data_IF_770743518550
#
_entry.id   IF_770743518550
#
_cell.length_a   1.000
_cell.length_b   1.000
_cell.length_c   1.000
_cell.angle_alpha   90.00
_cell.angle_beta   90.00
_cell.angle_gamma   90.00
#
_symmetry.space_group_name_H-M   'P 1'
#
loop_
_entity.id
_entity.type
_entity.pdbx_description
1 polymer ?
#
# COMPACT_ATOMS: atom_id res chain seq x y z
N UNK A 1 -4.91 -20.87 -24.30
CA UNK A 1 -3.77 -21.50 -24.16
C UNK A 1 -2.55 -20.20 -24.41
N UNK A 2 -1.65 -21.00 -24.45
CA UNK A 2 -0.33 -19.62 -25.05
C UNK A 2 -0.20 -20.32 -26.61
N UNK A 3 -0.10 -19.64 -27.68
CA UNK A 3 0.04 -20.38 -29.42
C UNK A 3 1.14 -20.88 -29.57
N UNK A 4 2.49 -19.95 -28.65
CA UNK A 4 3.63 -20.82 -29.12
C UNK A 4 3.73 -22.27 -28.60
N UNK A 5 3.76 -22.23 -27.01
CA UNK A 5 3.81 -23.38 -26.23
C UNK A 5 2.47 -24.35 -25.86
N UNK A 6 1.44 -24.08 -26.13
CA UNK A 6 0.34 -24.78 -25.66
C UNK A 6 0.26 -24.26 -24.16
N UNK A 7 1.04 -23.76 -23.50
CA UNK A 7 0.85 -23.38 -21.90
C UNK A 7 -0.60 -22.74 -21.07
N UNK A 8 -0.56 -23.19 -20.50
CA UNK A 8 -2.22 -22.18 -19.97
C UNK A 8 -1.41 -21.08 -19.57
N UNK A 9 -2.61 -20.22 -19.99
CA UNK A 9 -2.82 -18.52 -19.68
C UNK A 9 -2.90 -18.28 -18.12
N UNK A 10 -1.79 -18.00 -17.47
CA UNK A 10 -2.47 -17.13 -16.22
C UNK A 10 -1.95 -15.69 -16.47
N UNK A 11 -3.52 -14.55 -15.42
CA UNK A 11 -3.36 -13.29 -15.85
C UNK A 11 -1.62 -13.00 -14.54
N UNK A 12 -1.15 -11.88 -15.18
CA UNK A 12 0.14 -11.02 -14.79
C UNK A 12 -0.17 -10.89 -13.22
N UNK A 13 -1.13 -11.37 -12.98
CA UNK A 13 -1.35 -10.66 -11.01
C UNK A 13 -1.19 -11.69 -9.79
N UNK A 14 -0.84 -11.24 -8.90
CA UNK A 14 -0.51 -12.16 -7.65
C UNK A 14 -2.08 -12.44 -7.03
N UNK A 15 -2.05 -13.88 -7.11
CA UNK A 15 -3.51 -14.21 -6.41
C UNK A 15 -3.25 -14.50 -4.77
N UNK A 16 -4.72 -14.32 -4.23
CA UNK A 16 -4.31 -14.84 -3.09
C UNK A 16 -4.07 -16.31 -2.68
N UNK A 17 -2.84 -16.79 -1.25
CA UNK A 17 -1.68 -17.96 -1.51
C UNK A 17 -0.70 -17.75 -2.02
N UNK A 18 -0.20 -17.08 -2.98
CA UNK A 18 1.06 -16.68 -4.04
C UNK A 18 1.33 -15.75 -3.03
N UNK A 19 3.37 -16.03 -3.36
CA UNK A 19 4.10 -15.38 -3.15
C UNK A 19 4.25 -14.04 -3.96
N UNK A 20 4.65 -12.69 -2.68
CA UNK A 20 4.62 -11.53 -4.08
C UNK A 20 6.11 -11.75 -4.76
N UNK A 21 6.03 -11.36 -6.15
CA UNK A 21 7.46 -10.90 -6.62
C UNK A 21 8.52 -10.57 -5.57
N UNK A 22 9.34 -11.23 -5.21
CA UNK A 22 10.65 -11.46 -4.00
C UNK A 22 11.41 -9.59 -4.35
N UNK A 23 11.66 -9.15 -5.55
CA UNK A 23 12.00 -8.41 -5.71
C UNK A 23 11.47 -7.14 -4.93
N UNK A 24 10.61 -6.89 -6.01
CA UNK A 24 9.44 -5.52 -5.67
C UNK A 24 9.27 -5.45 -3.90
N UNK A 25 8.15 -6.53 -3.57
CA UNK A 25 8.31 -6.73 -2.14
C UNK A 25 9.45 -6.03 -1.39
N UNK A 26 10.81 -7.24 -1.46
CA UNK A 26 11.73 -6.66 -0.87
C UNK A 26 12.63 -4.89 -0.62
N UNK A 27 11.92 -4.34 -2.30
CA UNK A 27 12.16 -3.24 -2.50
C UNK A 27 11.74 -1.62 -1.69
N UNK A 28 9.93 -2.40 -1.79
CA UNK A 28 9.15 -1.77 -0.91
C UNK A 28 9.31 -2.09 0.51
N UNK A 29 9.76 -2.87 1.39
CA UNK A 29 10.21 -2.99 2.67
C UNK A 29 10.95 -2.50 2.97
N UNK A 30 12.07 -2.15 2.29
CA UNK A 30 13.75 -1.30 2.26
C UNK A 30 12.96 0.53 2.24
N UNK A 31 11.81 0.87 1.35
CA UNK A 31 11.82 2.21 1.19
C UNK A 31 10.69 2.80 2.20
N UNK A 32 10.07 1.95 2.84
CA UNK A 32 8.99 1.98 3.80
C UNK A 32 9.47 1.94 5.39
N UNK A 33 10.79 1.27 5.33
CA UNK A 33 11.71 1.48 6.33
C UNK A 33 12.97 2.81 6.75
N UNK A 34 12.94 3.32 5.09
CA UNK A 34 13.60 4.51 4.84
C UNK A 34 13.06 6.05 4.86
N UNK A 35 12.01 5.83 4.79
CA UNK A 35 10.64 7.26 4.69
C UNK A 35 10.76 7.58 6.18
N UNK A 36 10.68 9.21 5.71
CA UNK A 36 10.50 10.30 6.41
C UNK A 36 8.80 10.09 6.82
N UNK A 37 7.99 10.05 5.49
CA UNK A 37 6.56 9.91 5.90
C UNK A 37 6.21 8.92 4.43
N UNK A 38 5.14 8.36 4.76
CA UNK A 38 4.63 6.85 4.10
C UNK A 38 2.69 7.24 4.42
N UNK A 39 2.39 7.34 3.42
CA UNK A 39 1.45 7.56 2.62
C UNK A 39 0.45 6.62 1.91
N UNK A 40 -0.66 6.23 3.20
CA UNK A 40 -1.42 5.13 2.52
C UNK A 40 -3.04 5.31 2.29
N UNK A 41 -2.70 5.32 0.82
CA UNK A 41 -4.13 5.99 0.16
C UNK A 41 -5.52 4.83 -0.41
N UNK A 42 -6.62 5.01 0.04
CA UNK A 42 -7.44 4.42 -0.48
C UNK A 42 -7.16 2.89 -0.13
N UNK A 43 -6.67 2.41 0.69
CA UNK A 43 -6.52 0.88 1.27
C UNK A 43 -6.72 0.77 3.05
N UNK A 44 -7.46 -0.65 2.92
CA UNK A 44 -8.37 -1.14 4.30
C UNK A 44 -6.89 -1.44 5.28
N UNK A 45 -5.55 -1.33 4.43
CA UNK A 45 -4.36 -2.03 5.07
C UNK A 45 -5.01 -3.61 6.04
N UNK A 46 -5.68 -4.56 5.09
CA UNK A 46 -5.80 -5.52 6.02
C UNK A 46 -5.21 -7.16 5.14
N UNK A 47 -4.51 -6.64 3.78
CA UNK A 47 -3.96 -7.99 2.91
C UNK A 47 -2.18 -7.83 3.40
N UNK A 48 -2.34 -8.68 4.08
CA UNK A 48 -0.71 -9.32 4.03
C UNK A 48 -0.08 -9.65 3.01
N UNK A 49 1.38 -9.62 2.35
CA UNK A 49 2.21 -8.73 3.39
C UNK A 49 2.15 -7.29 3.29
N UNK A 50 1.40 -6.57 2.20
CA UNK A 50 1.41 -5.04 1.81
C UNK A 50 0.88 -4.38 2.64
N UNK A 51 -0.23 -4.86 3.70
CA UNK A 51 -0.21 -3.85 4.58
C UNK A 51 0.71 -3.50 5.96
N UNK A 52 1.74 -4.60 6.13
CA UNK A 52 3.06 -4.38 7.10
C UNK A 52 3.95 -3.38 6.56
N UNK A 53 3.51 -2.85 5.18
CA UNK A 53 4.59 -1.84 4.95
C UNK A 53 4.26 -0.43 5.49
N UNK A 54 2.83 -0.45 5.94
CA UNK A 54 2.08 0.78 6.79
C UNK A 54 2.86 0.73 8.23
N UNK A 55 2.76 -0.27 8.64
CA UNK A 55 3.20 -0.75 10.11
C UNK A 55 4.74 -0.44 10.43
N UNK A 56 5.21 -0.93 9.27
CA UNK A 56 7.32 -0.60 9.40
C UNK A 56 7.43 0.79 9.14
N UNK A 57 6.67 1.35 8.43
CA UNK A 57 7.23 3.02 8.30
C UNK A 57 6.34 3.78 9.21
N UNK A 58 5.20 3.10 10.11
CA UNK A 58 5.10 4.17 11.36
C UNK A 58 6.20 3.69 12.97
N UNK A 59 6.91 2.70 12.51
CA UNK A 59 7.86 2.51 13.85
C UNK A 59 9.08 3.22 13.23
N UNK A 60 9.64 4.12 12.20
CA UNK A 60 10.58 4.70 11.67
C UNK A 60 10.14 6.34 11.46
N UNK A 61 9.35 6.65 10.75
CA UNK A 61 8.95 7.88 10.59
C UNK A 61 7.12 8.03 10.45
N UNK A 62 6.93 8.81 9.70
CA UNK A 62 5.36 9.64 9.77
C UNK A 62 4.33 8.58 8.81
N UNK A 63 3.60 8.07 9.44
CA UNK A 63 2.40 7.34 8.63
C UNK A 63 1.39 7.95 8.53
N UNK A 64 0.89 8.62 7.16
CA UNK A 64 -0.45 9.17 7.26
C UNK A 64 -1.28 8.02 6.61
N UNK A 65 -3.00 8.07 6.82
CA UNK A 65 -3.57 7.17 6.41
C UNK A 65 -4.57 8.37 5.96
N UNK A 66 -5.30 8.06 4.67
CA UNK A 66 -6.24 8.69 3.72
C UNK A 66 -7.37 7.31 3.55
N UNK A 67 -8.38 7.25 3.84
CA UNK A 67 -9.66 5.52 3.49
C UNK A 67 -10.58 6.52 4.27
N UNK A 68 -12.02 5.80 3.95
CA UNK A 68 -13.40 5.81 4.45
C UNK A 68 -12.93 5.35 5.67
N UNK A 69 -12.98 3.92 5.70
CA UNK A 69 -13.12 3.02 6.99
C UNK A 69 -11.50 3.28 7.82
N UNK A 70 -12.22 2.85 9.15
CA UNK A 70 -11.50 2.46 9.93
C UNK A 70 -10.02 1.30 9.20
N UNK A 71 -8.90 1.70 9.79
CA UNK A 71 -7.61 0.56 9.17
C UNK A 71 -7.21 0.45 10.77
N UNK A 72 -6.40 -1.28 10.88
CA UNK A 72 -5.78 -1.44 12.16
C UNK A 72 -4.53 -0.81 12.19
N UNK A 73 -4.29 0.54 11.52
CA UNK A 73 -2.70 1.43 11.99
C UNK A 73 -3.34 2.70 12.29
N UNK A 74 -4.82 2.91 12.89
CA UNK A 74 -4.96 4.40 12.56
C UNK A 74 -4.57 5.03 13.93
N UNK A 75 -4.57 3.91 15.17
CA UNK A 75 -3.95 4.53 16.17
C UNK A 75 -2.49 5.03 16.46
N UNK A 76 -1.85 4.00 15.39
CA UNK A 76 -0.07 4.26 14.71
C UNK A 76 0.24 5.37 13.69
N UNK A 77 -1.09 6.23 13.40
CA UNK A 77 -1.01 7.29 12.07
C UNK A 77 -0.70 8.28 12.86
N UNK A 78 -0.31 9.36 12.69
CA UNK A 78 0.36 10.74 12.79
C UNK A 78 -0.68 11.66 12.24
N UNK A 79 -1.27 11.00 11.51
CA UNK A 79 -2.67 11.89 10.41
C UNK A 79 -3.98 10.52 10.06
N UNK A 80 -4.88 10.65 10.23
CA UNK A 80 -6.14 10.13 9.95
C UNK A 80 -7.08 11.01 9.12
N UNK A 81 -7.23 10.60 7.74
CA UNK A 81 -8.13 11.50 7.09
C UNK A 81 -8.92 10.99 6.49
N UNK A 82 -10.41 10.91 6.81
CA UNK A 82 -11.58 10.04 6.52
C UNK A 82 -12.29 10.79 5.43
N UNK A 83 -11.88 10.34 4.14
CA UNK A 83 -13.20 10.79 3.38
C UNK A 83 -12.49 10.12 1.94
N UNK A 84 -12.86 10.69 0.64
CA UNK A 84 -12.84 10.72 -0.63
C UNK A 84 -11.20 11.00 -1.03
N UNK A 85 -10.81 9.82 -1.52
CA UNK A 85 -8.94 10.18 -2.04
C UNK A 85 -9.51 11.16 -3.20
N UNK A 86 -10.48 11.35 -4.12
CA UNK A 86 -10.55 11.77 -5.13
C UNK A 86 -10.46 13.15 -4.99
N UNK A 87 -11.50 13.60 -4.07
CA UNK A 87 -11.68 15.04 -3.21
C UNK A 87 -10.07 15.39 -2.60
N UNK A 88 -9.88 14.57 -1.52
CA UNK A 88 -8.28 14.83 -0.77
C UNK A 88 -6.96 15.36 -1.59
N UNK A 89 -7.08 14.68 -2.36
CA UNK A 89 -5.55 14.95 -3.67
C UNK A 89 -5.27 16.21 -4.34
N UNK A 90 -6.90 16.85 -4.46
CA UNK A 90 -6.51 18.17 -5.53
C UNK A 90 -6.39 19.04 -4.56
N UNK A 91 -6.75 19.12 -2.74
CA UNK A 91 -6.80 20.16 -2.39
C UNK A 91 -5.70 19.99 -1.62
N UNK A 92 -4.61 18.39 -1.32
CA UNK A 92 -3.38 18.72 -1.46
C UNK A 92 -2.43 19.07 -2.52
N UNK A 93 -2.64 19.11 -3.85
CA UNK A 93 -2.02 19.79 -5.27
C UNK A 93 -2.01 20.75 -4.70
N UNK A 94 -3.29 21.77 -4.87
CA UNK A 94 -3.36 23.54 -4.07
C UNK A 94 -2.78 23.99 -3.60
N UNK A 95 -1.79 23.17 -2.84
CA UNK A 95 -1.39 23.71 -1.70
C UNK A 95 0.31 23.33 -2.13
N UNK A 96 0.98 22.74 -2.87
CA UNK A 96 2.38 22.64 -3.33
C UNK A 96 2.37 23.16 -4.64
#
# INVERSE_FOLDING_TARGET
>A
TCDDCGGLLKPGVVLFGERLPRVAYSEANRLAGDADVFLSLGSSLTVHPAAGLAGRAAEVGSLVVVNFDATQYDDRADRVVRGDLAAFLPEVEKRI
#
